data_IF_447993894353
#
_entry.id   IF_447993894353
#
_cell.length_a   1.000
_cell.length_b   1.000
_cell.length_c   1.000
_cell.angle_alpha   90.00
_cell.angle_beta   90.00
_cell.angle_gamma   90.00
#
_symmetry.space_group_name_H-M   'P 1'
#
loop_
_entity.id
_entity.type
_entity.pdbx_description
1 polymer ?
#
# COMPACT_ATOMS: atom_id res chain seq x y z
N UNK A 1 9.31 10.55 -7.64
CA UNK A 1 7.82 10.13 -6.56
C UNK A 1 7.44 11.03 -5.89
N UNK A 2 8.06 12.28 -5.60
CA UNK A 2 7.53 13.61 -5.02
C UNK A 2 6.53 13.89 -4.87
N UNK A 3 5.23 13.80 -6.15
CA UNK A 3 3.84 14.05 -6.23
C UNK A 3 3.15 13.19 -5.42
N UNK A 4 2.82 12.59 -4.92
CA UNK A 4 3.24 11.61 -3.91
C UNK A 4 3.32 11.91 -2.72
N UNK A 5 4.38 11.87 -2.32
CA UNK A 5 4.81 12.25 -1.17
C UNK A 5 3.82 12.93 -0.29
N UNK A 6 3.85 12.55 1.11
CA UNK A 6 2.95 13.22 2.13
C UNK A 6 2.91 14.60 2.07
N UNK A 7 4.24 15.03 2.28
CA UNK A 7 4.39 16.69 1.85
C UNK A 7 3.47 17.56 0.65
N UNK A 8 3.19 16.54 -0.07
CA UNK A 8 2.69 17.69 -1.32
C UNK A 8 1.23 16.63 -1.45
N UNK A 9 0.86 16.57 -0.86
CA UNK A 9 -0.19 15.23 -0.28
C UNK A 9 -1.37 15.41 0.38
N UNK A 10 -2.91 15.50 0.52
CA UNK A 10 -3.75 15.52 1.20
C UNK A 10 -4.10 14.07 2.22
N UNK A 11 -4.62 14.02 3.13
CA UNK A 11 -5.00 12.68 3.14
C UNK A 11 -6.05 12.21 2.50
N UNK A 12 -7.10 12.94 2.02
CA UNK A 12 -8.46 13.07 1.22
C UNK A 12 -7.45 11.91 0.32
N UNK A 13 -6.32 12.68 -0.67
CA UNK A 13 -6.05 12.14 -2.06
C UNK A 13 -5.28 11.19 -1.37
N UNK A 14 -4.25 10.31 -0.63
CA UNK A 14 -3.88 9.69 -0.41
C UNK A 14 -4.93 8.12 -0.12
N UNK A 15 -6.15 8.64 0.65
CA UNK A 15 -7.15 7.66 0.82
C UNK A 15 -8.12 7.64 -0.75
N UNK A 16 -7.98 8.37 -1.81
CA UNK A 16 -8.99 8.34 -3.07
C UNK A 16 -8.17 7.55 -3.72
N UNK A 17 -6.41 7.47 -4.11
CA UNK A 17 -5.64 7.06 -4.58
C UNK A 17 -5.62 5.77 -4.18
N UNK A 18 -5.61 4.99 -2.89
CA UNK A 18 -5.60 3.52 -2.50
C UNK A 18 -6.96 2.90 -2.62
N UNK A 19 -7.93 3.85 -2.63
CA UNK A 19 -9.35 3.19 -2.88
C UNK A 19 -9.08 2.93 -4.50
N UNK A 20 -8.64 3.85 -5.41
CA UNK A 20 -8.54 3.50 -6.70
C UNK A 20 -7.87 2.28 -7.19
N UNK A 21 -6.90 2.01 -6.50
CA UNK A 21 -5.81 0.91 -6.50
C UNK A 21 -6.60 -0.25 -5.93
N UNK A 22 -7.35 -0.53 -5.10
CA UNK A 22 -8.16 -1.78 -4.42
C UNK A 22 -9.61 -1.82 -5.59
N UNK A 23 -9.71 -1.01 -5.63
CA UNK A 23 -11.18 -1.29 -6.99
C UNK A 23 -10.51 -1.52 -8.26
N UNK A 24 -9.01 -1.27 -8.57
CA UNK A 24 -8.07 -1.98 -9.65
C UNK A 24 -8.19 -3.64 -9.47
N UNK A 25 -7.37 -3.60 -8.25
CA UNK A 25 -7.25 -4.80 -7.59
C UNK A 25 -8.61 -5.90 -7.78
N UNK A 26 -9.64 -5.46 -7.18
CA UNK A 26 -11.17 -6.08 -7.21
C UNK A 26 -11.55 -6.85 -8.73
N UNK A 27 -10.97 -6.28 -9.88
CA UNK A 27 -11.07 -6.83 -11.40
C UNK A 27 -10.37 -8.17 -11.67
N UNK A 28 -9.64 -8.95 -10.41
CA UNK A 28 -8.78 -9.83 -10.96
C UNK A 28 -8.20 -10.78 -9.81
N UNK A 29 -7.58 -9.61 -8.50
CA UNK A 29 -6.54 -9.92 -7.83
C UNK A 29 -6.87 -10.23 -6.37
N UNK A 30 -6.48 -11.40 -5.65
CA UNK A 30 -6.77 -11.94 -4.16
C UNK A 30 -6.77 -9.89 -3.89
N UNK A 31 -7.71 -10.16 -2.50
CA UNK A 31 -7.88 -9.08 -1.45
C UNK A 31 -6.71 -8.62 -0.61
N UNK A 32 -6.38 -7.66 -1.08
CA UNK A 32 -4.98 -7.10 0.57
C UNK A 32 -5.15 -7.61 1.67
N UNK A 33 -3.93 -8.32 2.14
CA UNK A 33 -3.99 -8.96 3.37
C UNK A 33 -3.97 -8.03 4.51
N UNK A 34 -4.79 -8.21 5.56
CA UNK A 34 -5.77 -7.35 6.51
C UNK A 34 -4.59 -6.54 7.05
N UNK A 35 -3.24 -7.02 7.49
CA UNK A 35 -2.11 -6.72 8.26
C UNK A 35 -1.60 -5.89 7.16
N UNK A 36 -1.47 -6.17 6.06
CA UNK A 36 -0.58 -4.77 4.76
C UNK A 36 -1.73 -3.72 4.73
N UNK A 37 -3.43 -4.03 4.94
CA UNK A 37 -4.12 -2.44 5.12
C UNK A 37 -3.46 -1.28 5.84
N UNK A 38 -2.96 -2.13 7.37
CA UNK A 38 -2.60 -1.35 8.33
C UNK A 38 -1.38 -0.58 7.46
N UNK A 39 -0.38 -0.80 7.30
CA UNK A 39 0.48 -0.29 5.97
C UNK A 39 0.01 1.22 5.89
N UNK A 40 -0.71 0.82 4.42
CA UNK A 40 -1.73 1.77 3.78
C UNK A 40 -2.57 2.85 4.72
N UNK A 41 -3.01 2.69 5.40
CA UNK A 41 -3.60 2.92 6.32
C UNK A 41 -2.90 4.15 6.99
N UNK A 42 -1.40 3.80 7.62
CA UNK A 42 -0.18 4.60 8.11
C UNK A 42 0.32 5.57 6.96
N UNK A 43 0.45 5.52 5.58
CA UNK A 43 0.26 6.31 4.79
C UNK A 43 -0.91 7.12 4.68
N UNK A 44 -1.80 6.98 4.69
CA UNK A 44 -3.12 7.94 4.45
C UNK A 44 -3.05 8.75 5.33
N UNK A 45 -2.69 8.37 6.24
CA UNK A 45 -2.40 9.39 7.91
C UNK A 45 -1.18 9.84 8.19
N UNK A 46 -0.60 10.05 7.24
CA UNK A 46 1.08 10.68 7.04
C UNK A 46 1.82 10.28 7.58
N UNK A 47 1.95 9.23 8.20
CA UNK A 47 2.84 8.87 9.17
C UNK A 47 3.95 7.75 8.29
N UNK A 48 4.18 7.46 7.44
CA UNK A 48 4.58 6.76 6.08
C UNK A 48 4.70 7.21 5.11
N UNK A 49 5.65 7.45 4.55
CA UNK A 49 6.10 7.71 2.81
C UNK A 49 5.58 6.63 2.41
N UNK A 50 5.01 6.05 1.12
CA UNK A 50 4.60 5.24 0.15
C UNK A 50 5.85 4.33 -0.14
N UNK A 51 6.76 4.71 -0.53
CA UNK A 51 8.33 4.22 -0.74
C UNK A 51 8.53 2.96 0.68
N UNK A 52 8.27 3.82 1.83
CA UNK A 52 8.37 2.70 3.21
C UNK A 52 7.63 2.09 3.40
N UNK A 53 6.24 1.80 2.57
CA UNK A 53 5.63 0.88 3.13
C UNK A 53 5.76 -0.09 1.68
N UNK A 54 6.19 0.12 0.57
CA UNK A 54 6.51 -0.36 -0.60
C UNK A 54 7.46 -1.38 0.26
N UNK A 55 8.29 -0.94 0.68
CA UNK A 55 9.73 -1.19 0.98
C UNK A 55 9.65 -2.68 1.84
N UNK A 56 8.71 -1.95 3.22
CA UNK A 56 7.83 -3.30 4.03
C UNK A 56 7.62 -4.41 3.65
N UNK A 57 6.67 -4.12 2.56
CA UNK A 57 5.95 -5.15 1.88
C UNK A 57 6.56 -5.99 1.38
N UNK A 58 7.58 -5.71 0.65
CA UNK A 58 8.76 -6.51 -0.43
C UNK A 58 9.60 -7.28 0.98
N UNK A 59 9.61 -6.34 1.63
CA UNK A 59 10.57 -7.36 3.20
C UNK A 59 10.06 -8.79 3.35
N UNK A 60 8.17 -8.47 3.60
CA UNK A 60 8.06 -9.00 4.64
C UNK A 60 7.60 -10.40 3.28
N UNK A 61 7.47 -10.03 1.92
CA UNK A 61 6.83 -10.92 0.98
C UNK A 61 8.00 -11.72 0.44
N UNK A 62 9.19 -11.09 0.78
CA UNK A 62 10.35 -11.64 0.23
C UNK A 62 11.22 -12.43 1.29
N UNK A 63 10.94 -12.26 2.57
CA UNK A 63 11.36 -13.41 4.03
C UNK A 63 10.30 -14.79 4.11
N UNK A 64 9.16 -14.80 3.19
CA UNK A 64 8.22 -15.78 3.03
C UNK A 64 8.39 -16.29 1.54
N UNK A 65 9.57 -17.21 1.67
CA UNK A 65 9.01 -18.37 0.29
C UNK A 65 8.14 -18.59 -0.43
N UNK A 66 6.92 -19.08 0.45
CA UNK A 66 5.66 -19.68 0.22
C UNK A 66 4.89 -18.99 -0.76
N UNK A 67 4.66 -17.73 -1.31
CA UNK A 67 3.53 -17.03 -1.91
C UNK A 67 3.69 -17.37 -3.34
N UNK A 68 4.76 -17.70 -4.11
CA UNK A 68 5.27 -17.96 -5.19
C UNK A 68 4.46 -19.32 -5.68
N UNK A 69 3.85 -19.86 -5.33
CA UNK A 69 3.31 -21.45 -5.93
C UNK A 69 2.42 -21.59 -5.52
N UNK A 70 1.31 -20.71 -4.86
CA UNK A 70 -0.26 -20.95 -5.16
C UNK A 70 -1.18 -20.38 -6.11
#
# INVERSE_FOLDING_TARGET
>A
MSKYSIANTTREERAERLAQAEAINSLGAKPVAPEDQELFQRHIDGELEIEEVIQMLIDKYKKSPKALND
#
